data_IF_341043573809
#
_entry.id   IF_341043573809
#
_cell.length_a   1.000
_cell.length_b   1.000
_cell.length_c   1.000
_cell.angle_alpha   90.00
_cell.angle_beta   90.00
_cell.angle_gamma   90.00
#
_symmetry.space_group_name_H-M   'P 1'
#
loop_
_entity.id
_entity.type
_entity.pdbx_description
1 polymer ?
#
# COMPACT_ATOMS: atom_id res chain seq x y z
N UNK A 1 -37.67 -22.96 -47.06
CA UNK A 1 -36.91 -24.11 -45.61
C UNK A 1 -35.71 -22.87 -45.59
N UNK A 2 -36.12 -21.90 -44.36
CA UNK A 2 -35.11 -21.30 -43.63
C UNK A 2 -34.08 -21.91 -42.69
N UNK A 3 -32.78 -22.10 -42.81
CA UNK A 3 -32.32 -22.67 -41.99
C UNK A 3 -32.12 -21.28 -40.43
N UNK A 4 -32.71 -21.09 -39.34
CA UNK A 4 -32.31 -20.26 -38.60
C UNK A 4 -30.45 -20.45 -38.19
N UNK A 5 -30.14 -19.44 -38.22
CA UNK A 5 -28.48 -19.94 -37.73
C UNK A 5 -28.67 -19.74 -36.55
N UNK A 6 -28.80 -20.46 -35.72
CA UNK A 6 -28.19 -20.58 -34.10
C UNK A 6 -27.14 -19.74 -33.78
N UNK A 7 -27.62 -18.25 -33.16
CA UNK A 7 -26.36 -17.84 -32.49
C UNK A 7 -25.49 -18.31 -31.24
N UNK A 8 -24.46 -18.49 -31.75
CA UNK A 8 -23.66 -19.68 -31.11
C UNK A 8 -23.25 -18.57 -29.64
N UNK A 9 -24.02 -19.19 -28.24
CA UNK A 9 -23.84 -17.83 -27.08
C UNK A 9 -22.07 -18.25 -26.89
N UNK A 10 -21.80 -17.22 -26.87
CA UNK A 10 -20.05 -17.08 -26.44
C UNK A 10 -19.66 -17.71 -24.91
N UNK A 11 -18.87 -18.56 -24.91
CA UNK A 11 -18.49 -19.35 -23.64
C UNK A 11 -18.12 -18.02 -22.82
N UNK A 12 -18.40 -18.22 -21.15
CA UNK A 12 -17.65 -17.32 -20.68
C UNK A 12 -16.18 -16.61 -20.82
N UNK A 13 -16.62 -15.44 -21.14
CA UNK A 13 -14.94 -14.51 -21.13
C UNK A 13 -14.32 -14.89 -19.84
N UNK A 14 -13.16 -15.96 -19.83
CA UNK A 14 -12.01 -15.73 -19.02
C UNK A 14 -11.20 -14.29 -18.58
N UNK A 15 -12.10 -13.23 -17.96
CA UNK A 15 -11.23 -12.32 -17.35
C UNK A 15 -9.66 -12.93 -17.18
N UNK A 16 -9.04 -11.50 -17.41
CA UNK A 16 -7.78 -11.76 -16.82
C UNK A 16 -7.53 -11.38 -15.16
N UNK A 17 -7.18 -12.42 -14.50
CA UNK A 17 -6.77 -12.62 -13.05
C UNK A 17 -6.09 -11.54 -12.42
N UNK A 18 -5.02 -11.13 -12.94
CA UNK A 18 -4.09 -10.30 -12.27
C UNK A 18 -4.37 -8.97 -12.58
N UNK A 19 -4.69 -8.56 -13.90
CA UNK A 19 -5.15 -7.47 -13.75
C UNK A 19 -6.47 -7.06 -13.37
N UNK A 20 -7.52 -7.76 -12.78
CA UNK A 20 -8.65 -7.46 -12.45
C UNK A 20 -8.15 -7.53 -10.67
N UNK A 21 -6.66 -7.98 -10.14
CA UNK A 21 -6.23 -7.34 -8.93
C UNK A 21 -5.37 -6.06 -9.08
N UNK A 22 -4.53 -6.18 -10.36
CA UNK A 22 -4.28 -3.97 -10.33
C UNK A 22 -5.48 -3.44 -10.44
N UNK A 23 -6.34 -3.38 -10.47
CA UNK A 23 -7.66 -2.64 -10.92
C UNK A 23 -8.08 -2.27 -9.39
N UNK A 24 -8.15 -3.78 -8.87
CA UNK A 24 -9.06 -3.76 -7.66
C UNK A 24 -7.90 -3.27 -6.35
N UNK A 25 -6.64 -3.06 -6.28
CA UNK A 25 -5.66 -2.56 -5.88
C UNK A 25 -5.80 -1.09 -5.79
N UNK A 26 -5.95 -0.53 -6.84
CA UNK A 26 -5.74 0.77 -7.25
C UNK A 26 -6.52 1.76 -7.05
N UNK A 27 -8.46 0.75 -6.93
CA UNK A 27 -9.67 0.99 -6.10
C UNK A 27 -9.62 1.01 -4.91
N UNK A 28 -9.01 0.24 -3.99
CA UNK A 28 -8.57 0.52 -2.44
C UNK A 28 -7.28 0.86 -1.88
N UNK A 29 -6.96 1.82 -2.88
CA UNK A 29 -5.48 2.13 -2.90
C UNK A 29 -6.57 3.56 -2.04
N UNK A 30 -6.92 4.00 -3.48
CA UNK A 30 -7.68 5.11 -3.82
C UNK A 30 -8.62 5.39 -2.14
N UNK A 31 -9.65 4.78 -2.56
CA UNK A 31 -10.95 4.99 -1.66
C UNK A 31 -10.94 3.95 -0.31
N UNK A 32 -10.04 2.97 0.16
CA UNK A 32 -9.60 2.45 0.87
C UNK A 32 -10.87 1.37 1.21
N UNK A 33 -10.83 0.26 1.83
CA UNK A 33 -11.84 -0.96 1.32
C UNK A 33 -13.33 -0.53 1.76
N UNK A 34 -13.19 -0.02 3.21
CA UNK A 34 -15.13 0.35 3.30
C UNK A 34 -15.60 1.66 2.09
N UNK A 35 -15.00 2.31 1.29
CA UNK A 35 -15.15 3.22 0.29
C UNK A 35 -15.78 2.39 -1.07
N UNK A 36 -14.96 1.35 -1.29
CA UNK A 36 -15.35 0.31 -2.44
C UNK A 36 -15.93 -0.47 -2.50
N UNK A 37 -17.45 -0.25 -2.62
CA UNK A 37 -18.18 -1.28 -2.91
C UNK A 37 -18.23 -2.73 -3.87
N UNK A 38 -19.02 -3.78 -3.71
CA UNK A 38 -18.55 -4.63 -4.70
C UNK A 38 -19.26 -4.64 -6.52
N UNK A 39 -19.71 -3.69 -6.34
CA UNK A 39 -20.56 -2.64 -7.45
C UNK A 39 -19.43 -2.24 -8.10
N UNK A 40 -18.97 -1.30 -7.24
CA UNK A 40 -17.26 -0.20 -8.00
C UNK A 40 -16.39 -1.69 -8.90
N UNK A 41 -16.71 -2.66 -7.99
CA UNK A 41 -15.11 -3.76 -8.27
C UNK A 41 -16.06 -4.68 -9.62
N UNK A 42 -16.53 -4.82 -9.66
CA UNK A 42 -17.35 -5.69 -10.75
C UNK A 42 -17.74 -4.59 -12.31
N UNK A 43 -17.66 -3.39 -11.81
CA UNK A 43 -17.91 -2.53 -12.81
C UNK A 43 -16.73 -2.07 -13.44
N UNK A 44 -15.84 -1.79 -12.51
CA UNK A 44 -14.18 -1.30 -13.13
C UNK A 44 -13.28 -2.38 -13.61
N UNK A 45 -13.90 -3.70 -13.45
CA UNK A 45 -13.03 -4.87 -13.58
C UNK A 45 -13.55 -5.00 -15.19
N UNK A 46 -15.23 -5.27 -15.11
CA UNK A 46 -15.89 -5.67 -16.04
C UNK A 46 -16.03 -7.41 -15.93
N UNK A 47 -16.87 -7.44 -15.20
CA UNK A 47 -16.84 -8.72 -14.69
C UNK A 47 -18.30 -8.85 -13.79
N UNK A 48 -18.94 -9.80 -14.04
CA UNK A 48 -20.39 -10.23 -13.07
C UNK A 48 -20.14 -10.54 -11.71
N UNK A 49 -21.30 -9.95 -10.61
CA UNK A 49 -20.69 -10.36 -9.13
C UNK A 49 -20.18 -12.13 -9.06
N UNK A 50 -20.96 -12.70 -9.67
CA UNK A 50 -20.92 -14.30 -9.54
C UNK A 50 -19.69 -14.58 -9.61
N UNK A 51 -18.85 -13.98 -10.88
CA UNK A 51 -17.34 -14.22 -11.07
C UNK A 51 -16.22 -13.67 -10.35
N UNK A 52 -16.48 -12.66 -9.67
CA UNK A 52 -16.10 -12.43 -8.57
C UNK A 52 -15.82 -13.19 -7.15
N UNK A 53 -16.98 -13.57 -6.61
CA UNK A 53 -17.29 -14.31 -6.01
C UNK A 53 -16.27 -15.90 -6.29
N UNK A 54 -16.45 -16.33 -7.63
CA UNK A 54 -15.72 -17.60 -7.79
C UNK A 54 -14.57 -17.37 -7.64
N UNK A 55 -13.68 -16.22 -8.37
CA UNK A 55 -12.26 -15.99 -8.31
C UNK A 55 -11.61 -15.48 -6.95
N UNK A 56 -12.24 -15.36 -6.05
CA UNK A 56 -11.82 -14.09 -4.91
C UNK A 56 -12.44 -14.49 -3.23
N UNK A 57 -13.43 -15.37 -3.61
CA UNK A 57 -14.12 -15.97 -2.34
C UNK A 57 -15.20 -14.38 -1.81
N UNK A 58 -14.53 -13.25 -1.74
CA UNK A 58 -15.54 -12.07 -1.56
C UNK A 58 -14.81 -11.21 -1.35
N UNK A 59 -15.55 -10.01 -1.35
CA UNK A 59 -14.21 -8.78 -1.35
C UNK A 59 -13.28 -8.50 -0.98
N UNK A 60 -13.54 -9.21 0.74
CA UNK A 60 -12.24 -9.21 1.95
C UNK A 60 -11.15 -10.16 1.13
N UNK A 61 -10.98 -11.25 0.54
CA UNK A 61 -10.44 -11.77 -0.19
C UNK A 61 -9.64 -10.99 -1.36
N UNK A 62 -9.95 -10.20 -2.38
CA UNK A 62 -9.82 -9.68 -3.16
C UNK A 62 -8.91 -8.29 -3.09
N UNK A 63 -9.33 -7.73 -1.17
CA UNK A 63 -8.34 -7.07 -0.84
C UNK A 63 -7.31 -7.57 -0.54
N UNK A 64 -6.97 -8.68 0.19
CA UNK A 64 -6.24 -9.36 0.61
C UNK A 64 -5.06 -9.71 -0.38
N UNK A 65 -5.52 -10.04 -1.33
CA UNK A 65 -4.61 -10.36 -2.76
C UNK A 65 -4.21 -8.86 -3.64
N UNK A 66 -4.92 -8.09 -3.58
CA UNK A 66 -4.74 -6.25 -3.58
C UNK A 66 -3.41 -6.04 -2.98
N UNK A 67 -3.91 -6.15 -1.48
CA UNK A 67 -2.68 -5.91 -0.64
C UNK A 67 -1.38 -6.86 -0.63
N UNK A 68 -1.15 -8.14 -0.86
CA UNK A 68 -0.22 -9.30 -1.59
C UNK A 68 0.44 -7.99 -3.14
N UNK A 69 -0.52 -7.88 -3.86
CA UNK A 69 0.08 -6.98 -4.76
C UNK A 69 1.08 -5.47 -4.69
N UNK A 70 0.23 -5.05 -3.97
CA UNK A 70 0.50 -3.70 -3.46
C UNK A 70 2.26 -3.75 -2.59
N UNK A 71 2.35 -4.64 -1.74
CA UNK A 71 3.25 -4.86 -0.90
C UNK A 71 4.89 -4.96 -2.09
N UNK A 72 4.17 -5.80 -3.08
CA UNK A 72 5.62 -5.84 -4.49
C UNK A 72 5.66 -4.84 -5.18
N UNK A 73 5.10 -3.46 -4.61
CA UNK A 73 5.56 -2.26 -5.08
C UNK A 73 6.89 -1.54 -4.13
N UNK A 74 7.70 -0.89 -5.02
CA UNK A 74 8.65 -0.05 -4.33
C UNK A 74 8.32 0.78 -3.24
N UNK A 75 8.71 1.08 -2.17
CA UNK A 75 9.03 1.54 -1.32
C UNK A 75 9.87 2.09 -0.36
N UNK A 76 9.54 2.76 0.78
CA UNK A 76 10.69 3.25 2.01
C UNK A 76 11.89 2.41 2.46
N UNK A 77 11.80 0.80 1.89
CA UNK A 77 12.37 0.24 2.29
C UNK A 77 13.81 -0.26 0.96
N UNK A 78 13.47 0.55 0.05
CA UNK A 78 14.14 -0.16 -1.86
C UNK A 78 15.93 0.34 -1.56
N UNK A 79 16.62 -0.84 -1.71
CA UNK A 79 18.17 -0.53 -1.83
C UNK A 79 18.66 0.17 -0.88
N UNK A 80 18.38 -0.65 0.79
CA UNK A 80 18.89 0.24 2.11
C UNK A 80 20.29 -0.51 2.08
N UNK A 81 20.40 -1.80 1.48
CA UNK A 81 22.00 -2.42 1.60
C UNK A 81 23.11 -1.72 0.58
N UNK A 82 22.63 0.12 0.30
CA UNK A 82 23.37 0.66 -0.63
C UNK A 82 23.87 1.30 0.47
N UNK A 83 23.50 1.66 1.61
CA UNK A 83 23.59 2.75 2.83
C UNK A 83 24.93 2.48 3.38
N UNK A 84 25.84 3.12 3.41
CA UNK A 84 27.43 3.34 4.30
C UNK A 84 27.52 3.68 5.74
N UNK A 85 26.46 4.41 5.63
CA UNK A 85 26.31 5.32 7.48
C UNK A 85 24.67 5.15 7.52
N UNK A 86 24.62 5.59 8.96
CA UNK A 86 23.05 5.79 9.51
C UNK A 86 22.47 7.10 9.10
N UNK A 87 22.79 7.92 8.74
CA UNK A 87 22.79 9.26 8.11
C UNK A 87 22.19 9.01 6.54
N UNK A 88 22.81 8.23 5.94
CA UNK A 88 22.54 7.38 4.79
C UNK A 88 21.25 6.77 4.55
N UNK A 89 21.37 5.83 5.45
CA UNK A 89 20.21 5.16 5.95
C UNK A 89 18.82 5.66 6.18
N UNK A 90 19.06 7.12 7.29
CA UNK A 90 17.92 7.39 7.54
C UNK A 90 16.78 8.20 6.01
N UNK A 91 17.65 9.19 5.95
CA UNK A 91 17.92 9.78 4.69
C UNK A 91 17.60 8.91 3.49
N UNK A 92 17.51 7.79 3.16
CA UNK A 92 17.03 7.06 2.33
C UNK A 92 15.74 6.40 2.63
N UNK A 93 15.61 5.60 3.51
CA UNK A 93 14.75 5.48 3.92
C UNK A 93 13.21 6.56 4.07
N UNK A 94 13.37 8.37 4.44
CA UNK A 94 12.82 8.97 4.38
C UNK A 94 12.15 9.63 3.06
N UNK A 95 13.28 9.61 1.98
CA UNK A 95 13.38 10.30 0.53
C UNK A 95 12.73 9.20 -0.08
N UNK A 96 12.34 7.95 -0.04
CA UNK A 96 11.77 7.04 -0.73
C UNK A 96 10.63 6.51 -0.25
N UNK A 97 10.59 7.51 1.11
CA UNK A 97 9.16 7.15 1.72
C UNK A 97 8.59 8.42 0.82
N UNK A 98 8.69 9.25 0.94
CA UNK A 98 7.89 10.56 0.10
C UNK A 98 7.89 10.53 -1.30
N UNK A 99 8.94 9.92 -1.84
CA UNK A 99 9.16 9.16 -3.40
C UNK A 99 7.68 8.90 -3.64
N UNK A 100 7.23 7.21 -2.85
CA UNK A 100 6.43 6.48 -2.82
C UNK A 100 4.36 7.15 -2.85
N UNK A 101 4.70 7.74 -1.82
CA UNK A 101 3.51 8.68 -1.34
C UNK A 101 2.81 9.86 -2.43
N UNK A 102 3.96 10.38 -3.24
CA UNK A 102 3.78 11.38 -4.38
C UNK A 102 4.10 10.65 -5.72
N UNK A 103 4.16 9.61 -6.47
CA UNK A 103 4.64 8.62 -7.62
C UNK A 103 3.16 9.09 -8.44
N UNK A 104 3.36 10.14 -9.28
CA UNK A 104 2.52 10.35 -10.58
C UNK A 104 1.80 9.31 -11.25
N UNK A 105 2.32 7.58 -11.06
CA UNK A 105 2.21 6.55 -11.63
C UNK A 105 0.83 5.73 -10.60
N UNK A 106 1.74 6.43 -9.41
CA UNK A 106 0.42 5.35 -8.62
C UNK A 106 -0.66 6.21 -7.78
N UNK A 107 -1.34 5.77 -6.88
CA UNK A 107 -2.16 6.87 -5.98
C UNK A 107 -1.67 7.05 -5.06
N UNK A 108 -1.72 8.33 -4.65
CA UNK A 108 -1.28 9.17 -3.54
C UNK A 108 -1.38 8.57 -2.52
N UNK A 109 -0.35 8.69 -1.07
CA UNK A 109 -0.13 7.76 0.19
C UNK A 109 0.28 6.65 -0.38
N UNK A 110 0.08 5.80 0.86
CA UNK A 110 0.26 4.83 1.35
C UNK A 110 -1.26 3.37 1.26
N UNK A 111 -1.47 2.81 1.01
CA UNK A 111 -2.66 1.97 1.00
C UNK A 111 -2.55 1.13 2.75
N UNK A 112 -1.03 1.13 2.89
CA UNK A 112 -0.86 -0.07 4.31
C UNK A 112 -1.13 1.47 6.04
N UNK A 113 -0.39 2.26 5.29
CA UNK A 113 -0.07 3.14 6.64
C UNK A 113 -1.22 4.04 6.70
N UNK A 114 -2.16 4.53 5.79
CA UNK A 114 -3.63 4.40 6.40
C UNK A 114 -4.74 3.76 6.21
N UNK A 115 -4.73 2.75 5.62
CA UNK A 115 -5.67 2.14 5.60
C UNK A 115 -6.14 0.92 6.59
N UNK A 116 -7.68 1.12 7.13
CA UNK A 116 -8.39 0.66 8.29
C UNK A 116 -7.98 1.07 9.53
N UNK A 117 -7.20 1.74 9.57
CA UNK A 117 -7.53 2.96 10.94
C UNK A 117 -8.56 2.79 11.73
N UNK A 118 -9.73 2.76 11.35
CA UNK A 118 -10.99 2.30 11.67
C UNK A 118 -11.71 1.59 10.52
N UNK A 119 -13.00 0.77 11.31
CA UNK A 119 -14.01 -0.20 10.24
C UNK A 119 -14.45 -0.94 10.84
N UNK A 120 -16.00 -1.39 10.38
CA UNK A 120 -16.74 -2.09 11.25
C UNK A 120 -16.41 -3.70 11.77
N UNK A 121 -17.18 -3.79 12.82
CA UNK A 121 -16.81 -4.50 13.82
C UNK A 121 -16.18 -5.95 12.92
N UNK A 122 -16.91 -6.39 11.68
CA UNK A 122 -17.11 -7.34 11.49
C UNK A 122 -15.91 -7.73 10.08
N UNK A 123 -15.14 -6.22 9.87
CA UNK A 123 -14.22 -6.31 9.54
C UNK A 123 -12.97 -5.89 10.00
N UNK A 124 -12.98 -6.81 11.58
CA UNK A 124 -11.96 -5.79 12.26
C UNK A 124 -10.87 -7.40 11.63
N UNK A 125 -10.63 -8.36 11.08
CA UNK A 125 -9.87 -9.48 10.88
C UNK A 125 -9.39 -8.63 9.71
N UNK A 126 -9.75 -7.79 8.89
CA UNK A 126 -8.64 -7.01 7.71
C UNK A 126 -7.87 -6.26 8.92
N UNK A 127 -8.20 -5.68 9.66
CA UNK A 127 -7.74 -3.80 10.45
C UNK A 127 -6.14 -4.68 10.93
N UNK A 128 -6.38 -5.88 11.54
CA UNK A 128 -5.02 -6.48 11.81
C UNK A 128 -4.35 -7.21 10.89
N UNK A 129 -4.59 -7.61 9.79
CA UNK A 129 -3.43 -7.92 8.71
C UNK A 129 -2.69 -6.16 8.56
N UNK A 130 -3.24 -5.17 8.48
CA UNK A 130 -2.75 -4.19 7.75
C UNK A 130 -2.19 -3.78 9.64
N UNK A 131 -2.56 -3.76 10.58
CA UNK A 131 -1.60 -3.84 11.79
C UNK A 131 -0.19 -4.22 11.45
N UNK A 132 -0.29 -5.75 11.30
CA UNK A 132 0.66 -6.23 11.16
C UNK A 132 1.75 -6.06 10.32
N UNK A 133 1.24 -5.27 8.74
CA UNK A 133 1.67 -5.39 8.11
C UNK A 133 3.04 -3.87 8.40
N UNK A 134 1.63 -2.76 9.01
CA UNK A 134 2.86 -1.78 9.89
C UNK A 134 4.00 -2.32 10.49
N UNK A 135 3.46 -3.46 11.59
CA UNK A 135 4.60 -3.94 12.60
C UNK A 135 5.59 -4.01 12.12
N UNK A 136 4.94 -5.14 10.67
CA UNK A 136 6.44 -5.36 10.24
C UNK A 136 7.43 -4.83 9.30
N UNK A 137 6.67 -3.62 8.71
CA UNK A 137 7.28 -2.40 8.62
C UNK A 137 8.51 -1.63 9.31
N UNK A 138 8.01 -1.59 10.42
CA UNK A 138 8.63 -0.84 11.73
C UNK A 138 10.02 -1.92 12.16
N UNK A 139 9.40 -2.99 12.21
CA UNK A 139 10.63 -3.93 12.67
C UNK A 139 11.91 -3.76 10.94
N UNK A 140 11.50 -4.05 10.21
CA UNK A 140 12.69 -4.02 8.89
C UNK A 140 13.78 -2.79 9.34
N UNK A 141 12.22 -1.27 9.34
CA UNK A 141 13.41 -0.27 9.75
C UNK A 141 14.10 -0.85 10.65
N UNK A 142 13.65 -1.32 11.88
CA UNK A 142 14.73 -1.64 13.03
C UNK A 142 16.01 -2.13 12.57
N UNK A 143 15.97 -3.54 11.84
CA UNK A 143 16.83 -4.24 11.35
C UNK A 143 17.69 -3.49 10.52
N UNK A 144 17.10 -2.29 9.54
CA UNK A 144 18.20 -1.56 8.76
C UNK A 144 18.93 -0.66 9.32
N UNK A 145 18.36 -0.59 10.40
CA UNK A 145 19.00 0.55 11.82
C UNK A 145 20.28 -0.07 12.77
N UNK A 146 19.56 -1.93 12.55
CA UNK A 146 20.64 -2.64 13.85
C UNK A 146 22.29 -2.34 13.56
N UNK A 147 23.16 -2.17 12.18
CA UNK A 147 24.58 -2.29 12.17
C UNK A 147 25.04 -1.02 13.06
N UNK A 148 24.23 0.30 12.69
CA UNK A 148 24.55 1.59 13.22
C UNK A 148 24.37 1.58 14.85
N UNK A 149 23.47 0.69 15.13
CA UNK A 149 22.51 1.25 16.62
C UNK A 149 22.28 0.04 17.36
N UNK A 150 22.42 0.11 18.86
CA UNK A 150 21.78 -0.65 19.89
C UNK A 150 20.58 -1.33 19.46
N UNK A 151 19.85 -2.49 20.08
CA UNK A 151 18.76 -2.67 20.15
C UNK A 151 17.50 -1.78 20.02
N UNK A 152 17.42 -0.89 21.12
CA UNK A 152 17.08 -0.22 22.03
C UNK A 152 16.55 0.83 21.13
N UNK A 153 17.54 1.95 20.36
CA UNK A 153 17.95 2.97 20.15
C UNK A 153 17.20 2.39 18.51
N UNK A 154 17.71 1.33 17.86
CA UNK A 154 17.32 0.93 16.46
C UNK A 154 15.64 0.80 16.75
N UNK A 155 15.22 0.22 17.44
CA UNK A 155 13.47 0.59 18.03
C UNK A 155 12.90 1.46 18.27
N UNK A 156 13.57 2.54 18.73
CA UNK A 156 13.07 3.61 19.30
C UNK A 156 13.05 4.73 17.93
N UNK A 157 13.86 4.48 17.29
CA UNK A 157 14.54 5.33 15.65
C UNK A 157 13.58 4.89 14.76
N UNK A 158 13.09 3.89 14.91
CA UNK A 158 12.22 2.84 13.53
C UNK A 158 10.79 3.38 14.13
N UNK A 159 9.95 3.51 14.82
CA UNK A 159 8.94 3.70 15.63
C UNK A 159 9.05 5.69 15.38
N UNK A 160 10.16 6.62 15.31
CA UNK A 160 9.78 7.95 15.03
C UNK A 160 9.93 7.97 13.60
N UNK A 161 10.37 7.24 12.65
CA UNK A 161 10.62 7.40 11.17
C UNK A 161 9.31 6.70 10.64
N UNK A 162 8.83 5.38 11.20
CA UNK A 162 7.70 5.11 11.37
C UNK A 162 6.68 6.18 11.16
N UNK A 163 6.44 6.77 11.73
CA UNK A 163 5.30 8.12 12.63
C UNK A 163 5.83 9.24 11.41
N UNK A 164 6.78 9.41 10.41
CA UNK A 164 7.12 10.87 9.88
C UNK A 164 6.64 9.80 8.44
N UNK A 165 7.18 8.68 7.73
CA UNK A 165 6.09 7.92 6.75
C UNK A 165 4.85 8.31 6.74
N UNK A 166 4.04 7.85 8.25
CA UNK A 166 3.29 7.65 7.98
C UNK A 166 2.28 9.15 7.89
N UNK A 167 2.88 10.07 8.84
CA UNK A 167 2.20 11.39 8.62
C UNK A 167 2.36 12.00 7.10
N UNK A 168 3.25 11.55 6.12
CA UNK A 168 3.87 11.98 4.85
C UNK A 168 2.62 11.50 4.58
N UNK A 169 2.19 9.89 4.68
CA UNK A 169 1.52 9.42 3.78
C UNK A 169 -0.35 10.05 3.44
N UNK A 170 -0.64 10.45 4.49
CA UNK A 170 -1.60 11.30 4.86
C UNK A 170 -1.50 12.74 3.94
N UNK A 171 -0.14 13.43 4.44
CA UNK A 171 -0.38 14.82 3.74
C UNK A 171 0.11 14.86 2.19
N UNK A 172 -0.16 13.26 1.72
CA UNK A 172 0.08 13.43 0.08
C UNK A 172 -1.21 13.30 0.06
N UNK A 173 -2.43 12.18 0.63
CA UNK A 173 -3.69 12.26 0.26
C UNK A 173 -4.40 13.57 0.44
N UNK A 174 -3.50 14.55 1.07
CA UNK A 174 -4.11 15.71 1.53
C UNK A 174 -3.77 16.88 0.07
N UNK A 175 -2.82 16.35 -0.59
CA UNK A 175 -2.27 16.93 -1.80
C UNK A 175 -0.83 17.67 -1.70
N UNK A 176 0.08 17.45 -0.84
CA UNK A 176 1.21 17.80 -0.31
C UNK A 176 2.31 17.12 -1.60
N UNK A 177 3.14 18.29 -2.29
CA UNK A 177 3.94 17.70 -3.27
C UNK A 177 4.96 16.83 -2.91
N UNK A 178 5.77 16.67 -3.83
CA UNK A 178 7.33 16.07 -3.41
C UNK A 178 8.35 17.12 -2.90
N UNK A 179 7.84 18.09 -3.14
CA UNK A 179 8.92 19.11 -2.43
C UNK A 179 8.39 19.52 -1.23
N UNK A 180 7.55 19.95 -0.98
CA UNK A 180 7.13 19.96 0.42
C UNK A 180 7.07 19.05 1.21
N UNK A 181 7.02 17.27 0.92
CA UNK A 181 6.90 16.33 1.57
C UNK A 181 8.62 16.33 2.11
N UNK A 182 9.66 16.80 1.50
CA UNK A 182 11.43 17.23 0.93
C UNK A 182 11.26 17.74 2.56
N UNK A 183 10.96 19.03 2.90
CA UNK A 183 11.11 19.86 4.16
C UNK A 183 10.85 18.66 5.13
N UNK A 184 9.67 18.15 5.35
CA UNK A 184 9.54 17.27 6.19
C UNK A 184 10.59 16.26 6.77
N UNK A 185 11.50 15.83 5.28
CA UNK A 185 12.49 14.89 5.52
C UNK A 185 13.46 15.74 6.54
N UNK A 186 13.93 16.47 5.72
CA UNK A 186 14.89 17.70 6.25
C UNK A 186 14.86 17.90 7.89
N UNK A 187 13.71 18.79 8.30
CA UNK A 187 13.34 18.63 9.79
C UNK A 187 13.45 17.32 10.37
N UNK A 188 13.08 16.21 9.91
CA UNK A 188 12.89 14.77 10.69
C UNK A 188 14.86 14.57 10.40
N UNK A 189 15.32 14.67 9.81
CA UNK A 189 16.72 14.40 9.33
C UNK A 189 17.72 15.49 11.01
N UNK A 190 17.29 16.62 10.53
CA UNK A 190 17.86 17.47 11.79
C UNK A 190 17.47 16.91 13.46
N UNK A 191 16.60 16.40 13.40
CA UNK A 191 15.89 16.07 14.97
C UNK A 191 16.62 14.92 15.28
N UNK A 192 16.68 13.86 14.44
CA UNK A 192 17.22 12.40 13.96
C UNK A 192 19.10 12.24 14.52
N UNK A 193 19.81 13.70 14.36
CA UNK A 193 20.89 13.70 14.66
C UNK A 193 21.56 14.74 15.78
N UNK A 194 20.29 15.19 16.31
CA UNK A 194 20.25 16.19 17.21
C UNK A 194 20.39 14.96 18.56
N UNK A 195 21.73 14.82 19.20
CA UNK A 195 22.08 14.51 20.12
C UNK A 195 22.86 15.20 21.48
#
# INVERSE_FOLDING_TARGET
>A
MDKEIKKRRGGPRTFDREQAIDIAMRLFWRHGYEGVSLNDLTAAIGIAPPSLYAAFGSKAGLYREALDRYSGIPGALLNLDRASTLDETVTAILRQGADAVTDPVGERGCMVSSGMLQCAEEHASLALVLSDRRDAMREAIADALSPWLDPARSRSLARFLVVVLQGMSVQARDGATREELEEVVKEALQISQAR
#
